data_IF_793147781846
#
_entry.id   IF_793147781846
#
_cell.length_a   1.000
_cell.length_b   1.000
_cell.length_c   1.000
_cell.angle_alpha   90.00
_cell.angle_beta   90.00
_cell.angle_gamma   90.00
#
_symmetry.space_group_name_H-M   'P 1'
#
loop_
_entity.id
_entity.type
_entity.pdbx_description
1 polymer ?
#
# COMPACT_ATOMS: atom_id res chain seq x y z
N UNK A 1 16.48 5.00 -1.36
CA UNK A 1 15.94 6.77 -0.99
C UNK A 1 14.14 6.82 -0.61
N UNK A 2 13.18 6.25 -0.88
CA UNK A 2 12.07 6.37 -0.14
C UNK A 2 12.39 5.48 1.30
N UNK A 3 12.79 3.82 1.16
CA UNK A 3 12.67 3.03 2.25
C UNK A 3 13.71 3.99 3.30
N UNK A 4 14.75 4.51 3.07
CA UNK A 4 16.10 4.92 3.82
C UNK A 4 15.87 6.17 4.78
N UNK A 5 15.18 7.40 3.88
CA UNK A 5 14.92 9.24 4.20
C UNK A 5 13.78 9.41 4.76
N UNK A 6 12.29 8.24 4.38
CA UNK A 6 11.21 8.23 4.93
C UNK A 6 11.18 7.83 6.46
N UNK A 7 11.77 7.36 6.95
CA UNK A 7 12.37 7.13 8.81
C UNK A 7 12.81 7.83 8.98
N UNK A 8 13.72 8.78 8.39
CA UNK A 8 14.53 9.77 9.07
C UNK A 8 13.77 10.99 9.39
N UNK A 9 13.45 11.29 8.11
CA UNK A 9 12.21 12.41 8.30
C UNK A 9 11.00 12.47 9.21
N UNK A 10 10.58 10.78 9.45
CA UNK A 10 9.54 10.85 10.46
C UNK A 10 10.40 10.94 12.08
N UNK A 11 11.60 10.70 12.34
CA UNK A 11 12.63 10.75 13.29
C UNK A 11 12.88 12.71 13.62
N UNK A 12 13.20 13.47 12.75
CA UNK A 12 13.49 14.17 12.59
C UNK A 12 13.11 15.02 11.08
N UNK A 13 11.89 15.75 11.74
CA UNK A 13 11.77 16.63 10.51
C UNK A 13 13.05 17.67 9.91
N UNK A 14 13.67 17.63 10.44
CA UNK A 14 14.93 18.92 9.78
C UNK A 14 15.67 18.48 9.95
N UNK A 15 16.03 16.99 9.17
CA UNK A 15 16.78 16.48 8.09
C UNK A 15 16.55 16.75 6.60
N UNK A 16 17.07 17.77 6.48
CA UNK A 16 17.30 18.36 5.02
C UNK A 16 17.51 17.71 4.12
N UNK A 17 18.76 16.50 4.65
CA UNK A 17 19.71 15.62 3.27
C UNK A 17 18.35 14.81 2.95
N UNK A 18 17.62 14.27 4.06
CA UNK A 18 16.26 13.04 3.89
C UNK A 18 15.15 13.67 2.80
N UNK A 19 14.73 14.81 3.61
CA UNK A 19 13.83 15.85 2.82
C UNK A 19 14.36 16.12 1.38
N UNK A 20 15.62 16.60 1.35
CA UNK A 20 15.93 16.19 -0.69
C UNK A 20 15.63 15.08 -1.22
N UNK A 21 16.20 14.03 -0.66
CA UNK A 21 16.48 12.74 -1.21
C UNK A 21 14.71 12.05 -1.37
N UNK A 22 13.83 12.89 -0.19
CA UNK A 22 12.24 12.20 -0.57
C UNK A 22 11.81 13.10 -1.60
N UNK A 23 12.26 14.54 -1.65
CA UNK A 23 11.24 15.08 -3.01
C UNK A 23 11.75 14.84 -4.58
N UNK A 24 13.53 14.30 -4.52
CA UNK A 24 13.74 13.84 -5.78
C UNK A 24 12.93 12.34 -5.61
N UNK A 25 12.99 11.41 -5.03
CA UNK A 25 12.28 10.08 -4.73
C UNK A 25 11.02 10.18 -5.08
N UNK A 26 10.17 11.56 -4.63
CA UNK A 26 9.04 11.85 -5.05
C UNK A 26 8.55 11.84 -6.49
N UNK A 27 9.22 12.75 -7.27
CA UNK A 27 9.62 13.16 -8.44
C UNK A 27 10.06 12.07 -9.67
N UNK A 28 10.61 11.14 -8.91
CA UNK A 28 11.16 10.25 -9.79
C UNK A 28 10.02 8.88 -9.99
N UNK A 29 9.41 9.14 -9.09
CA UNK A 29 8.11 8.14 -8.67
C UNK A 29 6.96 8.38 -10.01
N UNK A 30 6.62 10.24 -9.43
CA UNK A 30 5.99 10.69 -10.41
C UNK A 30 6.13 10.95 -11.65
N UNK A 31 7.64 10.83 -12.62
CA UNK A 31 7.91 10.38 -13.93
C UNK A 31 7.56 8.84 -14.27
N UNK A 32 7.86 8.22 -13.08
CA UNK A 32 7.46 6.39 -13.33
C UNK A 32 5.68 6.43 -13.81
N UNK A 33 5.12 6.52 -13.01
CA UNK A 33 3.93 6.07 -12.53
C UNK A 33 3.21 7.22 -13.37
N UNK A 34 3.15 8.42 -14.19
CA UNK A 34 3.12 9.55 -14.82
C UNK A 34 3.02 8.76 -16.34
N UNK A 35 3.69 7.85 -16.80
CA UNK A 35 3.83 7.15 -17.99
C UNK A 35 3.30 5.68 -17.58
N UNK A 36 3.55 4.82 -16.78
CA UNK A 36 2.97 3.58 -16.36
C UNK A 36 2.17 3.17 -15.85
N UNK A 37 1.48 4.69 -15.15
CA UNK A 37 -0.03 4.54 -14.29
C UNK A 37 0.17 4.08 -12.85
N UNK A 38 -0.80 4.02 -12.06
CA UNK A 38 -1.09 2.90 -11.21
C UNK A 38 -2.09 1.86 -10.97
N UNK A 39 -2.02 1.17 -10.03
CA UNK A 39 -3.24 -0.16 -10.53
C UNK A 39 -3.55 -0.49 -9.05
N UNK A 40 -4.64 -1.35 -8.56
CA UNK A 40 -4.90 -2.24 -7.61
C UNK A 40 -4.94 -1.55 -6.08
N UNK A 41 -3.91 -1.11 -5.37
CA UNK A 41 -3.58 -0.21 -4.30
C UNK A 41 -3.96 1.15 -4.48
N UNK A 42 -4.83 2.00 -5.57
CA UNK A 42 -4.87 3.05 -5.90
C UNK A 42 -6.25 2.98 -6.25
N UNK A 43 -6.45 1.59 -6.76
CA UNK A 43 -8.27 1.63 -7.10
C UNK A 43 -9.06 1.24 -5.59
N UNK A 44 -8.49 0.59 -4.52
CA UNK A 44 -8.82 0.06 -3.47
C UNK A 44 -8.76 1.26 -2.65
N UNK A 45 -7.69 2.37 -2.37
CA UNK A 45 -7.91 3.31 -1.47
C UNK A 45 -9.47 4.11 -1.80
N UNK A 46 -9.93 4.47 -3.15
CA UNK A 46 -11.15 5.27 -3.44
C UNK A 46 -12.26 4.84 -2.48
N UNK A 47 -12.40 3.49 -2.41
CA UNK A 47 -13.53 3.26 -1.74
C UNK A 47 -13.03 2.96 -0.01
N UNK A 48 -11.89 2.62 0.44
CA UNK A 48 -11.74 3.13 1.62
C UNK A 48 -11.47 4.59 2.21
N UNK A 49 -11.18 5.55 1.43
CA UNK A 49 -11.35 6.98 1.94
C UNK A 49 -13.11 7.28 1.45
N UNK A 50 -13.57 7.00 0.63
CA UNK A 50 -15.02 7.45 0.49
C UNK A 50 -16.15 6.86 0.75
N UNK A 51 -15.65 5.76 1.89
CA UNK A 51 -16.91 5.05 2.53
C UNK A 51 -16.51 5.11 4.00
N UNK A 52 -15.37 5.91 4.45
CA UNK A 52 -15.05 6.59 5.62
C UNK A 52 -16.65 6.48 6.65
N UNK A 53 -16.50 5.75 7.82
CA UNK A 53 -18.05 6.90 8.32
C UNK A 53 -17.27 7.49 9.31
N UNK A 54 -15.94 6.90 10.48
CA UNK A 54 -16.08 7.35 11.99
C UNK A 54 -14.10 7.51 11.93
N UNK A 55 -13.44 7.73 10.86
CA UNK A 55 -11.81 7.70 11.16
C UNK A 55 -11.29 9.02 11.16
N UNK A 56 -10.98 9.64 12.21
CA UNK A 56 -10.02 10.84 11.80
C UNK A 56 -8.50 10.55 11.94
N UNK A 57 -7.88 10.75 10.68
CA UNK A 57 -6.04 10.48 11.21
C UNK A 57 -6.04 11.73 11.68
N UNK A 58 -5.25 11.43 13.27
CA UNK A 58 -4.23 12.57 14.13
C UNK A 58 -3.39 13.78 13.48
N UNK A 59 -2.90 13.37 12.61
CA UNK A 59 -1.78 14.16 11.69
C UNK A 59 -2.83 15.03 10.53
N UNK A 60 -4.14 14.76 10.47
CA UNK A 60 -5.00 15.67 9.75
C UNK A 60 -6.01 16.50 10.29
N UNK A 61 -5.77 17.63 10.82
CA UNK A 61 -7.07 17.66 11.91
C UNK A 61 -7.97 18.56 10.90
N UNK A 62 -8.89 17.12 10.67
CA UNK A 62 -10.36 17.92 10.05
C UNK A 62 -11.80 17.71 11.10
N UNK A 63 -12.64 18.49 10.17
CA UNK A 63 -14.13 18.32 10.85
C UNK A 63 -14.96 17.46 10.87
N UNK A 64 -14.41 16.60 9.71
CA UNK A 64 -15.23 15.30 9.53
C UNK A 64 -14.39 13.93 9.12
N UNK A 65 -14.30 13.17 8.74
CA UNK A 65 -14.17 11.86 8.82
C UNK A 65 -13.05 11.69 7.38
N UNK A 66 -11.72 11.27 7.21
CA UNK A 66 -11.29 11.31 6.28
C UNK A 66 -9.55 10.23 6.69
N UNK A 67 -9.81 9.19 6.18
CA UNK A 67 -8.46 8.48 5.25
C UNK A 67 -7.14 9.33 4.04
N UNK A 68 -6.09 9.32 4.90
CA UNK A 68 -5.60 10.24 4.04
C UNK A 68 -5.06 9.17 2.80
N UNK A 69 -5.05 9.71 1.25
CA UNK A 69 -5.40 8.64 0.08
C UNK A 69 -3.87 8.13 0.25
N UNK A 70 -2.16 8.26 0.76
CA UNK A 70 -1.27 8.18 0.67
C UNK A 70 -1.69 7.04 2.01
N UNK A 71 -2.46 6.73 2.67
CA UNK A 71 -2.64 6.04 4.25
C UNK A 71 -3.31 4.81 3.65
N UNK A 72 -4.52 5.23 2.83
CA UNK A 72 -5.50 4.40 2.45
C UNK A 72 -4.75 3.67 1.10
N UNK A 73 -3.95 3.84 0.22
CA UNK A 73 -3.03 3.41 -0.77
C UNK A 73 -1.87 1.91 -0.16
N UNK A 74 -1.34 2.73 1.17
CA UNK A 74 -0.15 2.13 1.62
C UNK A 74 -0.56 0.52 2.43
N UNK A 75 -1.97 0.69 3.30
CA UNK A 75 -2.08 -0.58 3.70
C UNK A 75 -2.86 -1.70 3.37
N UNK A 76 -3.09 -1.33 1.99
CA UNK A 76 -3.25 -2.70 0.75
C UNK A 76 -2.05 -2.74 -0.13
N UNK A 77 -1.16 -2.27 0.14
CA UNK A 77 0.15 -2.40 -0.34
C UNK A 77 0.46 -4.35 -0.08
N UNK A 78 0.74 -4.51 1.19
CA UNK A 78 1.25 -6.38 1.59
C UNK A 78 0.54 -7.06 0.92
N UNK A 79 -0.90 -7.43 0.68
CA UNK A 79 -1.41 -8.29 0.40
C UNK A 79 -1.89 -7.88 -1.27
N UNK A 80 -2.10 -6.48 -1.77
CA UNK A 80 -1.80 -6.48 -3.46
C UNK A 80 -0.78 -7.38 -3.64
N UNK A 81 0.68 -6.88 -3.12
CA UNK A 81 1.63 -7.29 -3.79
C UNK A 81 1.68 -8.54 -3.56
N UNK A 82 1.17 -9.51 -2.35
CA UNK A 82 1.24 -11.04 -2.73
C UNK A 82 0.49 -11.56 -3.64
N UNK A 83 -0.97 -10.58 -4.15
CA UNK A 83 -1.41 -11.35 -5.64
C UNK A 83 -0.77 -10.95 -6.46
N UNK A 84 0.31 -10.12 -6.80
CA UNK A 84 0.49 -9.93 -8.29
C UNK A 84 1.90 -10.61 -8.27
N UNK A 85 2.38 -10.77 -7.13
CA UNK A 85 3.90 -11.67 -7.44
C UNK A 85 4.02 -12.67 -8.16
N UNK A 86 3.16 -13.19 -8.66
CA UNK A 86 3.15 -14.23 -9.34
C UNK A 86 3.41 -14.06 -10.99
N UNK A 87 3.43 -12.76 -11.41
CA UNK A 87 3.35 -12.39 -12.89
C UNK A 87 4.68 -12.10 -13.36
N UNK A 88 5.59 -10.94 -11.81
CA UNK A 88 7.04 -11.01 -12.42
C UNK A 88 7.85 -10.76 -10.56
N UNK A 89 7.85 -12.43 -9.82
CA UNK A 89 8.74 -12.85 -9.22
C UNK A 89 9.97 -11.66 -8.56
N UNK A 90 10.96 -11.72 -9.88
CA UNK A 90 11.71 -11.61 -9.78
C UNK A 90 11.91 -9.84 -9.53
N UNK A 91 11.27 -9.26 -9.94
CA UNK A 91 10.89 -7.55 -9.87
C UNK A 91 10.04 -7.26 -8.39
N UNK A 92 9.09 -8.57 -7.51
CA UNK A 92 9.43 -8.56 -6.20
C UNK A 92 10.00 -8.88 -5.57
N UNK A 93 11.13 -9.56 -5.52
CA UNK A 93 12.77 -9.70 -4.81
C UNK A 93 13.09 -8.89 -4.98
N UNK A 94 13.88 -7.72 -5.92
CA UNK A 94 14.66 -6.51 -5.57
C UNK A 94 13.71 -5.67 -5.33
N UNK A 95 12.82 -5.58 -5.12
CA UNK A 95 11.79 -4.55 -4.49
C UNK A 95 12.03 -5.04 -3.27
N UNK A 96 11.94 -6.69 -2.60
CA UNK A 96 12.17 -6.83 -1.04
C UNK A 96 13.40 -6.77 -0.48
N UNK A 97 14.73 -6.48 -1.46
CA UNK A 97 15.91 -6.22 -1.14
C UNK A 97 15.91 -4.67 -1.10
N UNK A 98 15.29 -3.87 -1.84
CA UNK A 98 15.74 -2.39 -1.48
C UNK A 98 15.06 -2.73 -0.33
N UNK A 99 14.01 -3.43 -0.14
CA UNK A 99 13.22 -3.28 1.53
C UNK A 99 13.98 -3.64 2.48
N UNK A 100 15.36 -4.18 1.85
CA UNK A 100 16.34 -4.83 3.41
C UNK A 100 16.39 -6.42 3.57
N UNK A 101 15.42 -7.26 2.58
CA UNK A 101 15.35 -8.78 3.06
C UNK A 101 16.79 -9.10 2.17
N UNK A 102 17.10 -10.02 2.75
CA UNK A 102 18.25 -11.08 2.25
C UNK A 102 17.77 -12.23 1.14
N UNK A 103 17.95 -12.01 -0.09
CA UNK A 103 17.08 -12.71 -1.28
C UNK A 103 18.28 -13.86 -1.73
N UNK A 104 19.12 -14.57 -1.26
CA UNK A 104 20.12 -14.84 -1.86
C UNK A 104 19.48 -16.71 -1.73
N UNK A 105 18.75 -16.66 -1.27
CA UNK A 105 17.82 -18.50 -1.03
C UNK A 105 16.46 -18.37 -1.59
N UNK A 106 16.15 -17.31 -1.76
CA UNK A 106 14.97 -17.00 -2.24
C UNK A 106 13.95 -17.71 -3.09
N UNK A 107 12.91 -18.67 -2.87
CA UNK A 107 12.23 -18.93 -4.10
C UNK A 107 11.46 -17.88 -4.36
N UNK A 108 11.50 -17.88 -6.05
CA UNK A 108 10.35 -17.24 -7.14
C UNK A 108 9.09 -17.28 -6.17
N UNK A 109 8.34 -18.63 -5.75
CA UNK A 109 7.25 -18.56 -5.62
C UNK A 109 6.97 -17.94 -4.00
N UNK A 110 7.65 -17.28 -3.38
CA UNK A 110 7.38 -17.08 -2.20
C UNK A 110 8.10 -15.59 -2.06
N UNK A 111 8.09 -15.08 -3.73
CA UNK A 111 8.65 -13.31 -3.86
C UNK A 111 7.50 -12.62 -3.02
N UNK A 112 6.17 -13.01 -3.22
CA UNK A 112 4.94 -12.02 -2.52
C UNK A 112 5.18 -12.00 -1.28
N UNK A 113 5.12 -13.09 -0.38
CA UNK A 113 5.43 -13.29 0.81
C UNK A 113 6.17 -12.50 1.34
N UNK A 114 7.64 -12.63 1.02
CA UNK A 114 8.95 -11.66 1.40
C UNK A 114 8.49 -10.92 1.15
N UNK A 115 7.73 -9.64 0.16
CA UNK A 115 7.95 -8.59 -0.03
C UNK A 115 6.74 -7.57 0.60
N UNK A 116 5.94 -8.48 1.37
CA UNK A 116 4.71 -8.11 1.97
C UNK A 116 4.85 -8.37 3.22
N UNK A 117 5.85 -9.12 3.83
CA UNK A 117 6.82 -8.68 5.68
C UNK A 117 7.55 -7.66 5.14
N UNK A 118 8.18 -7.39 4.61
CA UNK A 118 9.27 -6.70 3.87
C UNK A 118 8.28 -4.77 4.39
N UNK A 119 7.16 -5.15 3.75
CA UNK A 119 6.18 -3.68 3.59
C UNK A 119 5.16 -3.80 5.11
N UNK A 120 4.81 -4.96 5.61
CA UNK A 120 4.48 -4.69 6.93
C UNK A 120 5.25 -4.13 7.76
N UNK A 121 6.30 -4.52 8.35
CA UNK A 121 7.71 -4.22 9.07
C UNK A 121 7.82 -2.95 8.63
N UNK A 122 8.05 -2.05 7.36
CA UNK A 122 8.27 -0.68 7.12
C UNK A 122 6.83 -0.18 7.51
N UNK A 123 5.91 -0.30 7.69
CA UNK A 123 4.15 0.49 7.95
C UNK A 123 4.55 0.30 9.28
N UNK A 124 4.78 -0.56 9.90
CA UNK A 124 4.75 -0.79 11.33
C UNK A 124 5.58 0.23 12.28
N UNK A 125 7.30 0.09 11.36
CA UNK A 125 7.91 1.32 12.11
C UNK A 125 7.69 2.80 12.05
N UNK A 126 6.62 2.94 10.76
CA UNK A 126 6.44 4.03 10.52
C UNK A 126 5.07 4.78 11.08
N UNK A 127 4.37 3.71 12.26
CA UNK A 127 3.56 3.76 13.31
C UNK A 127 2.20 3.70 12.17
N UNK A 128 2.10 3.43 10.83
CA UNK A 128 1.11 3.53 10.41
C UNK A 128 -0.48 2.58 10.85
N UNK A 129 -1.99 2.97 10.54
CA UNK A 129 -2.30 2.37 11.04
C UNK A 129 -2.49 0.60 10.75
N UNK A 130 -3.20 -0.20 11.70
CA UNK A 130 -3.12 -1.72 11.66
C UNK A 130 -4.39 -2.04 10.57
N UNK A 131 -4.25 -1.67 9.03
CA UNK A 131 -5.27 -2.30 8.06
C UNK A 131 -6.11 -1.44 8.35
N UNK A 132 -7.19 -2.08 7.19
CA UNK A 132 -8.49 -1.12 7.47
C UNK A 132 -9.41 -0.99 8.73
N UNK A 133 -9.21 -2.66 9.60
CA UNK A 133 -9.71 -2.35 10.68
C UNK A 133 -9.94 -0.97 12.00
N UNK A 134 -8.62 -0.80 11.68
CA UNK A 134 -8.42 0.94 12.13
C UNK A 134 -9.05 2.07 11.58
N UNK A 135 -9.31 1.83 10.51
CA UNK A 135 -10.41 3.16 10.12
C UNK A 135 -11.92 2.43 10.34
N UNK A 136 -12.26 1.87 11.13
CA UNK A 136 -13.51 0.94 11.54
C UNK A 136 -14.04 -0.05 9.98
N UNK A 137 -13.65 -0.48 9.63
CA UNK A 137 -14.41 -1.31 8.75
C UNK A 137 -14.28 -2.90 9.22
N UNK A 138 -14.86 -3.52 8.84
CA UNK A 138 -15.18 -5.18 9.17
C UNK A 138 -16.07 -5.99 8.12
N UNK A 139 -15.42 -7.64 8.26
CA UNK A 139 -16.35 -8.30 7.05
C UNK A 139 -17.06 -7.77 6.33
N UNK A 140 -18.22 -7.04 7.13
CA UNK A 140 -19.71 -6.61 6.85
C UNK A 140 -19.36 -5.45 5.33
N UNK A 141 -18.14 -5.02 5.22
CA UNK A 141 -18.51 -3.79 4.52
C UNK A 141 -17.30 -4.13 3.10
N UNK A 142 -16.78 -5.54 3.48
CA UNK A 142 -15.72 -5.61 2.32
C UNK A 142 -16.48 -5.99 0.87
N UNK A 143 -18.03 -6.25 0.88
CA UNK A 143 -18.56 -6.37 -0.22
C UNK A 143 -19.10 -4.92 -0.80
N UNK A 144 -19.37 -3.48 0.04
CA UNK A 144 -19.25 -2.29 -0.60
C UNK A 144 -17.75 -1.71 -1.51
N UNK A 145 -16.33 -2.24 -0.26
CA UNK A 145 -15.18 -1.80 -0.78
C UNK A 145 -15.37 -2.46 -1.98
N UNK A 146 -15.41 -3.35 -2.53
CA UNK A 146 -15.31 -4.37 -3.82
C UNK A 146 -16.27 -3.42 -4.84
N UNK A 147 -17.35 -3.17 -4.50
CA UNK A 147 -17.92 -2.55 -5.55
C UNK A 147 -17.51 -1.02 -5.82
N UNK A 148 -17.24 -0.37 -4.85
CA UNK A 148 -16.60 0.71 -5.08
C UNK A 148 -15.43 1.00 -5.64
N UNK A 149 -14.44 -0.09 -5.62
CA UNK A 149 -13.50 -0.68 -6.76
C UNK A 149 -13.34 -1.03 -7.84
N UNK A 150 -14.39 -2.21 -8.32
CA UNK A 150 -15.11 -2.60 -9.68
C UNK A 150 -14.57 -0.79 -10.83
N UNK A 151 -15.51 -0.62 -10.58
CA UNK A 151 -15.39 0.55 -11.35
C UNK A 151 -14.44 1.55 -12.15
N UNK A 152 -13.71 1.29 -11.51
CA UNK A 152 -12.26 2.48 -11.15
C UNK A 152 -11.38 1.76 -12.12
N UNK A 153 -11.61 1.39 -13.37
CA UNK A 153 -11.26 1.00 -14.65
C UNK A 153 -10.04 0.91 -14.88
N UNK A 154 -9.79 2.44 -15.06
CA UNK A 154 -8.20 3.04 -15.22
C UNK A 154 -7.35 2.73 -14.05
N UNK A 155 -6.98 2.52 -13.15
CA UNK A 155 -6.42 1.87 -12.62
C UNK A 155 -6.66 -0.07 -12.50
N UNK A 156 -7.53 -0.43 -12.43
CA UNK A 156 -7.91 -1.63 -12.30
C UNK A 156 -7.11 -2.62 -13.63
N UNK A 157 -7.28 -2.47 -14.57
CA UNK A 157 -7.30 -3.21 -15.61
C UNK A 157 -5.61 -2.85 -15.99
N UNK A 158 -4.79 -1.65 -15.29
CA UNK A 158 -3.01 -1.59 -15.19
C UNK A 158 -2.65 -2.62 -14.91
N UNK A 159 -3.41 -3.08 -13.46
CA UNK A 159 -2.91 -4.85 -12.90
C UNK A 159 -2.11 -5.49 -13.65
N UNK A 160 -0.69 -6.03 -13.69
CA UNK A 160 -0.37 -7.35 -14.36
C UNK A 160 -0.86 -8.65 -14.54
N UNK A 161 -2.05 -8.63 -13.44
CA UNK A 161 -2.98 -9.86 -12.83
C UNK A 161 -4.20 -9.09 -12.68
N UNK A 162 -5.23 -9.79 -13.95
CA UNK A 162 -7.21 -9.41 -13.40
C UNK A 162 -7.52 -9.89 -12.06
N UNK A 163 -7.63 -8.28 -11.20
CA UNK A 163 -8.56 -8.59 -10.03
C UNK A 163 -10.03 -8.67 -10.53
N UNK A 164 -10.71 -10.00 -10.19
CA UNK A 164 -12.30 -10.17 -9.81
C UNK A 164 -12.80 -10.00 -8.45
N UNK A 165 -14.22 -9.68 -8.49
CA UNK A 165 -14.65 -9.54 -7.37
C UNK A 165 -14.36 -10.77 -5.90
N UNK A 166 -14.21 -11.57 -6.18
CA UNK A 166 -13.26 -12.79 -5.27
C UNK A 166 -11.68 -12.62 -4.73
N UNK A 167 -11.32 -11.97 -6.19
CA UNK A 167 -9.84 -11.54 -5.77
C UNK A 167 -9.71 -10.11 -4.80
N UNK A 168 -10.16 -9.21 -5.37
CA UNK A 168 -10.94 -7.78 -4.28
C UNK A 168 -10.97 -8.32 -3.17
N UNK A 169 -12.04 -9.60 -2.81
CA UNK A 169 -12.54 -9.52 -1.53
C UNK A 169 -11.66 -10.23 -0.74
N UNK A 170 -10.45 -10.96 -1.38
CA UNK A 170 -9.61 -11.91 -0.43
C UNK A 170 -8.38 -10.34 -0.31
N UNK A 171 -8.10 -9.77 -1.40
CA UNK A 171 -7.31 -8.65 -0.34
C UNK A 171 -7.75 -7.71 0.27
N UNK A 172 -9.17 -7.69 0.34
CA UNK A 172 -9.48 -6.63 1.32
C UNK A 172 -9.72 -7.02 3.07
N UNK A 173 -10.08 -8.70 2.72
CA UNK A 173 -9.90 -9.21 4.13
C UNK A 173 -8.45 -9.67 4.51
N UNK A 174 -7.64 -9.86 3.77
CA UNK A 174 -6.23 -9.74 4.03
C UNK A 174 -5.44 -8.32 4.60
N UNK A 175 -5.94 -7.42 3.76
CA UNK A 175 -5.92 -6.13 4.52
C UNK A 175 -7.03 -5.63 5.81
N UNK A 176 -7.76 -6.25 6.66
CA UNK A 176 -7.94 -6.01 7.60
C UNK A 176 -7.31 -5.50 8.83
N UNK A 177 -6.31 -6.77 8.64
CA UNK A 177 -4.96 -6.61 10.06
C UNK A 177 -3.85 -6.88 9.39
N UNK A 178 -2.71 -5.87 10.18
CA UNK A 178 -1.46 -5.91 9.08
C UNK A 178 -0.65 -6.53 9.66
N UNK A 179 -0.43 -6.54 11.19
CA UNK A 179 0.25 -6.77 12.11
C UNK A 179 -0.12 -7.69 13.14
N UNK A 180 0.35 -8.59 13.32
CA UNK A 180 -0.13 -9.90 14.05
C UNK A 180 1.06 -9.86 15.84
#
# INVERSE_FOLDING_TARGET
MVVDSLPKIKKDVNDYKAQSEMILAATYAGIGFGNAGVHLCHGMSYPISGLVKNYNHPEYPTDHSLVPHGVSVAITAPSVFSFTSAMYPERHLQIAQIFGADISNAKLADAGAILADRIRQFLYNLELPDGISAFGYTYSDIEKLVQGTLPQHRVTKLAPLAAGTEDLSKIFENSLKLYN
#
